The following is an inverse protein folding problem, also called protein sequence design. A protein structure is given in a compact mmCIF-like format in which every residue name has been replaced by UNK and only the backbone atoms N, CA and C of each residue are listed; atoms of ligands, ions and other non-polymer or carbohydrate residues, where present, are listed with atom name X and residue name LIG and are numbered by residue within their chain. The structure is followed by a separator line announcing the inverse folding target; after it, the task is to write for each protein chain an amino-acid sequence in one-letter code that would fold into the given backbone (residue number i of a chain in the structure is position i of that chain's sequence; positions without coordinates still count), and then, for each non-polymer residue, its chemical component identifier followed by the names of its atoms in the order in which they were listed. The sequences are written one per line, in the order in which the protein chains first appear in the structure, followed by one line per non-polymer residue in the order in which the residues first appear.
data_IF_126757466195
#
_entry.id   IF_126757466195
#
_cell.length_a   1.000
_cell.length_b   1.000
_cell.length_c   1.000
_cell.angle_alpha   90.00
_cell.angle_beta   90.00
_cell.angle_gamma   90.00
#
_symmetry.space_group_name_H-M   'P 1'
#
loop_
_entity.id
_entity.type
_entity.pdbx_description
1 polymer ?
2 non-polymer ?
3 non-polymer ?
4 water ?
#
# COMPACT_ATOMS: atom_id res chain seq x y z
N UNK A 1 16.57 -27.41 10.34
CA UNK A 1 17.87 -26.65 10.41
C UNK A 1 17.77 -25.42 11.32
N UNK A 2 16.86 -24.49 11.02
CA UNK A 2 16.61 -23.36 11.90
C UNK A 2 15.26 -23.46 12.60
N UNK A 3 14.44 -24.43 12.18
CA UNK A 3 13.08 -24.59 12.72
C UNK A 3 13.10 -24.89 14.19
N UNK A 4 12.25 -24.20 14.93
CA UNK A 4 12.16 -24.40 16.38
C UNK A 4 13.12 -23.61 17.23
N UNK A 5 14.06 -22.91 16.58
CA UNK A 5 15.05 -22.11 17.32
C UNK A 5 15.14 -20.68 16.89
N UNK A 6 15.71 -19.90 17.78
CA UNK A 6 15.97 -18.50 17.52
C UNK A 6 16.89 -18.33 16.32
N UNK A 7 16.52 -17.39 15.45
CA UNK A 7 17.40 -16.94 14.36
C UNK A 7 18.06 -15.58 14.65
N UNK A 8 19.39 -15.51 14.58
CA UNK A 8 20.10 -14.22 14.68
C UNK A 8 20.27 -13.70 13.26
N UNK A 9 19.80 -12.48 12.99
CA UNK A 9 19.89 -11.90 11.66
C UNK A 9 20.00 -10.37 11.78
N UNK A 10 20.06 -9.69 10.64
CA UNK A 10 20.05 -8.22 10.65
C UNK A 10 18.64 -7.66 10.41
N UNK A 11 18.35 -6.54 11.05
CA UNK A 11 17.12 -5.83 10.78
C UNK A 11 17.38 -4.32 10.86
N UNK A 12 16.49 -3.55 10.24
CA UNK A 12 16.53 -2.11 10.40
C UNK A 12 15.59 -1.73 11.52
N UNK A 13 16.18 -1.33 12.65
CA UNK A 13 15.44 -0.85 13.82
C UNK A 13 15.30 0.67 13.85
N UNK A 14 14.10 1.14 14.18
CA UNK A 14 13.87 2.55 14.44
C UNK A 14 13.77 2.68 15.96
N UNK A 15 14.81 3.24 16.58
CA UNK A 15 14.87 3.27 18.03
C UNK A 15 13.99 4.39 18.58
N UNK A 16 13.82 5.45 17.81
CA UNK A 16 13.18 6.68 18.24
C UNK A 16 12.72 7.41 17.01
N UNK A 17 11.68 8.23 17.16
CA UNK A 17 11.18 9.08 16.07
C UNK A 17 12.27 9.96 15.51
N UNK A 18 12.14 10.33 14.23
CA UNK A 18 13.01 11.33 13.59
C UNK A 18 14.49 10.97 13.68
N UNK A 19 14.77 9.69 13.51
CA UNK A 19 16.15 9.17 13.46
C UNK A 19 16.30 8.28 12.21
N UNK A 20 17.53 8.12 11.69
CA UNK A 20 17.74 7.13 10.64
C UNK A 20 17.48 5.74 11.18
N UNK A 21 17.19 4.79 10.28
CA UNK A 21 17.11 3.38 10.66
C UNK A 21 18.50 2.90 11.05
N UNK A 22 18.53 2.06 12.07
CA UNK A 22 19.82 1.51 12.53
C UNK A 22 19.85 0.05 12.10
N UNK A 23 20.88 -0.34 11.34
CA UNK A 23 21.02 -1.74 11.03
C UNK A 23 21.57 -2.44 12.28
N UNK A 24 20.82 -3.41 12.78
CA UNK A 24 21.20 -4.10 14.05
C UNK A 24 21.14 -5.61 13.88
N UNK A 25 21.89 -6.33 14.74
CA UNK A 25 21.75 -7.76 14.91
C UNK A 25 20.57 -7.96 15.84
N UNK A 26 19.56 -8.67 15.36
CA UNK A 26 18.40 -8.98 16.18
C UNK A 26 18.23 -10.48 16.33
N UNK A 27 17.43 -10.91 17.30
CA UNK A 27 17.11 -12.32 17.48
C UNK A 27 15.63 -12.40 17.13
N UNK A 28 15.32 -13.34 16.26
CA UNK A 28 13.92 -13.55 15.84
C UNK A 28 13.51 -14.89 16.39
N UNK A 29 12.51 -14.87 17.29
CA UNK A 29 12.04 -16.11 17.95
C UNK A 29 11.32 -17.03 16.95
N UNK A 30 11.24 -18.33 17.25
CA UNK A 30 10.50 -19.24 16.36
C UNK A 30 9.00 -18.96 16.45
N UNK A 31 8.25 -19.35 15.41
CA UNK A 31 6.80 -19.13 15.40
C UNK A 31 6.02 -20.00 16.37
N UNK A 32 5.12 -19.36 17.12
CA UNK A 32 4.20 -20.04 18.03
C UNK A 32 3.01 -20.55 17.23
N UNK A 33 1.97 -21.03 17.92
CA UNK A 33 0.86 -21.62 17.19
C UNK A 33 0.29 -20.58 16.26
N UNK A 34 0.05 -20.98 15.02
CA UNK A 34 -0.68 -20.15 14.05
C UNK A 34 0.15 -18.97 13.63
N UNK A 35 1.47 -19.11 13.74
CA UNK A 35 2.41 -18.09 13.28
C UNK A 35 3.31 -18.68 12.22
N UNK A 36 3.92 -17.79 11.43
CA UNK A 36 4.69 -18.15 10.25
C UNK A 36 5.97 -17.33 10.28
N UNK A 37 7.12 -18.00 10.20
CA UNK A 37 8.40 -17.26 10.10
C UNK A 37 8.86 -17.19 8.63
N UNK A 38 9.21 -16.00 8.16
CA UNK A 38 9.45 -15.76 6.74
C UNK A 38 10.85 -15.17 6.51
N UNK A 39 11.59 -15.72 5.53
CA UNK A 39 12.85 -15.14 5.08
C UNK A 39 12.56 -14.10 4.02
N UNK A 40 12.87 -12.83 4.30
CA UNK A 40 12.55 -11.78 3.31
C UNK A 40 13.39 -11.86 2.05
N UNK A 41 12.76 -11.56 0.91
CA UNK A 41 13.47 -11.52 -0.36
C UNK A 41 13.52 -10.11 -0.92
N UNK A 42 12.41 -9.39 -0.76
CA UNK A 42 12.38 -7.99 -1.19
C UNK A 42 11.32 -7.27 -0.43
N UNK A 43 11.58 -5.98 -0.23
CA UNK A 43 10.60 -5.10 0.47
C UNK A 43 10.63 -3.70 -0.12
N UNK A 44 9.43 -3.14 -0.33
CA UNK A 44 9.31 -1.80 -0.91
C UNK A 44 9.35 -0.75 0.19
N UNK A 45 9.79 0.46 -0.16
CA UNK A 45 9.74 1.57 0.79
C UNK A 45 8.51 2.40 0.49
N UNK A 46 7.56 2.38 1.44
CA UNK A 46 6.30 3.11 1.27
C UNK A 46 6.24 4.39 2.13
N UNK A 47 5.53 5.43 1.64
CA UNK A 47 5.28 6.66 2.39
C UNK A 47 4.86 6.36 3.83
N UNK A 48 4.03 5.34 4.03
CA UNK A 48 3.57 5.04 5.37
C UNK A 48 4.68 4.64 6.35
N UNK A 49 5.73 3.99 5.83
CA UNK A 49 6.90 3.69 6.62
C UNK A 49 7.61 4.96 7.11
N UNK A 50 7.66 5.97 6.24
CA UNK A 50 8.21 7.31 6.52
C UNK A 50 7.35 8.02 7.56
N UNK A 51 6.03 7.79 7.51
CA UNK A 51 5.15 8.40 8.52
C UNK A 51 5.45 7.88 9.93
N UNK A 52 5.92 6.64 10.05
CA UNK A 52 6.38 6.14 11.37
C UNK A 52 7.59 6.95 11.85
N UNK A 53 8.55 7.15 10.95
CA UNK A 53 9.75 7.93 11.25
C UNK A 53 9.37 9.34 11.72
N UNK A 54 8.46 9.99 11.00
CA UNK A 54 8.07 11.38 11.32
C UNK A 54 7.29 11.50 12.64
N UNK A 55 6.75 10.39 13.13
CA UNK A 55 5.90 10.41 14.31
C UNK A 55 4.44 10.71 13.98
N UNK A 56 4.13 10.74 12.70
CA UNK A 56 2.76 11.08 12.28
C UNK A 56 1.85 9.86 12.23
N UNK A 57 2.41 8.68 11.92
CA UNK A 57 1.70 7.41 12.12
C UNK A 57 2.22 6.92 13.48
N UNK A 58 1.40 7.03 14.51
CA UNK A 58 1.81 6.68 15.86
C UNK A 58 1.71 5.18 16.09
N UNK A 59 2.85 4.55 16.40
CA UNK A 59 2.89 3.12 16.68
C UNK A 59 4.00 2.99 17.74
N UNK A 60 3.93 1.97 18.61
CA UNK A 60 4.97 1.82 19.65
C UNK A 60 6.39 1.71 19.11
N UNK A 61 7.34 2.43 19.76
CA UNK A 61 8.76 2.34 19.43
C UNK A 61 9.49 1.71 20.61
N UNK A 62 10.68 1.12 20.37
CA UNK A 62 11.36 0.98 19.08
C UNK A 62 10.62 -0.04 18.22
N UNK A 63 10.83 0.02 16.91
CA UNK A 63 10.02 -0.79 15.98
C UNK A 63 10.82 -1.24 14.77
N UNK A 64 10.46 -2.43 14.28
CA UNK A 64 10.88 -2.87 12.93
C UNK A 64 9.71 -2.56 11.98
N UNK A 65 9.87 -1.52 11.16
CA UNK A 65 8.84 -1.13 10.18
C UNK A 65 8.90 -1.97 8.91
N UNK A 66 8.25 -1.50 7.85
CA UNK A 66 8.16 -2.27 6.62
C UNK A 66 6.87 -3.07 6.60
N UNK A 67 6.11 -2.92 5.53
CA UNK A 67 4.83 -3.60 5.37
C UNK A 67 4.52 -4.08 3.95
N UNK A 68 5.39 -3.78 2.98
CA UNK A 68 5.18 -4.07 1.58
C UNK A 68 6.33 -4.98 1.16
N UNK A 69 6.07 -6.27 1.07
CA UNK A 69 7.17 -7.22 0.88
C UNK A 69 6.76 -8.56 0.36
N UNK A 70 7.78 -9.35 0.00
CA UNK A 70 7.61 -10.72 -0.36
C UNK A 70 8.78 -11.54 0.14
N UNK A 71 8.51 -12.79 0.46
CA UNK A 71 9.57 -13.66 0.96
C UNK A 71 9.22 -15.11 0.78
N UNK A 72 10.00 -15.96 1.47
CA UNK A 72 9.81 -17.41 1.45
C UNK A 72 9.66 -17.94 2.85
N UNK A 73 8.68 -18.84 3.07
CA UNK A 73 8.43 -19.40 4.39
C UNK A 73 9.59 -20.30 4.87
N UNK A 74 10.16 -19.91 6.00
CA UNK A 74 11.23 -20.63 6.64
C UNK A 74 10.68 -21.75 7.51
N UNK A 75 9.67 -21.45 8.34
CA UNK A 75 9.02 -22.47 9.15
C UNK A 75 7.63 -22.04 9.57
N UNK A 76 6.81 -23.02 9.95
CA UNK A 76 5.44 -22.72 10.40
C UNK A 76 5.24 -23.22 11.83
N UNK A 77 4.45 -22.47 12.59
CA UNK A 77 4.05 -22.91 13.92
C UNK A 77 2.97 -23.97 13.85
N UNK A 78 2.62 -24.52 15.02
CA UNK A 78 1.58 -25.54 15.17
C UNK A 78 0.26 -25.06 14.56
N UNK A 79 -0.40 -25.96 13.84
CA UNK A 79 -1.76 -25.71 13.33
C UNK A 79 -1.91 -24.83 12.11
N UNK A 80 -0.78 -24.41 11.53
CA UNK A 80 -0.77 -23.62 10.29
C UNK A 80 -1.11 -24.52 9.10
N UNK A 81 -2.12 -24.12 8.32
CA UNK A 81 -2.58 -24.89 7.18
C UNK A 81 -2.49 -24.22 5.83
N UNK A 82 -2.32 -22.89 5.78
CA UNK A 82 -2.47 -22.16 4.53
C UNK A 82 -1.17 -21.92 3.81
N UNK A 83 -0.06 -22.14 4.52
CA UNK A 83 1.28 -22.04 3.94
C UNK A 83 2.18 -23.14 4.51
N UNK A 84 3.28 -23.40 3.81
CA UNK A 84 4.19 -24.48 4.18
C UNK A 84 5.61 -23.97 3.95
N UNK A 85 6.59 -24.55 4.67
CA UNK A 85 7.97 -24.19 4.40
C UNK A 85 8.31 -24.24 2.93
N UNK A 86 9.02 -23.23 2.45
CA UNK A 86 9.42 -23.12 1.05
C UNK A 86 8.47 -22.37 0.13
N UNK A 87 7.25 -22.12 0.59
CA UNK A 87 6.28 -21.34 -0.21
C UNK A 87 6.66 -19.89 -0.33
N UNK A 88 6.42 -19.30 -1.51
CA UNK A 88 6.52 -17.85 -1.70
C UNK A 88 5.29 -17.20 -1.09
N UNK A 89 5.50 -16.05 -0.44
CA UNK A 89 4.44 -15.40 0.34
C UNK A 89 4.55 -13.90 0.34
N UNK A 90 3.41 -13.24 0.59
CA UNK A 90 3.35 -11.80 0.76
C UNK A 90 2.62 -11.53 2.09
N UNK A 91 3.31 -10.88 3.04
CA UNK A 91 2.68 -10.49 4.32
C UNK A 91 1.56 -9.50 4.06
N UNK A 92 0.51 -9.63 4.89
CA UNK A 92 -0.71 -8.80 4.71
C UNK A 92 -0.84 -7.78 5.84
N UNK A 93 -0.61 -6.49 5.53
CA UNK A 93 -0.72 -5.47 6.60
C UNK A 93 -2.16 -5.25 7.03
N UNK A 94 -3.11 -5.57 6.15
CA UNK A 94 -4.52 -5.70 6.52
C UNK A 94 -4.81 -7.17 6.52
N UNK A 95 -5.04 -7.76 7.72
CA UNK A 95 -5.20 -9.21 7.87
C UNK A 95 -6.55 -9.65 7.26
N UNK A 96 -6.74 -10.96 7.05
CA UNK A 96 -8.09 -11.48 6.70
C UNK A 96 -8.35 -12.68 7.58
N UNK A 97 -8.91 -12.42 8.75
CA UNK A 97 -9.20 -13.49 9.72
C UNK A 97 -10.29 -14.47 9.25
N UNK A 98 -11.24 -13.99 8.45
CA UNK A 98 -12.31 -14.82 7.93
C UNK A 98 -13.49 -14.98 8.87
N UNK A 99 -13.39 -14.45 10.10
CA UNK A 99 -14.39 -14.74 11.13
C UNK A 99 -15.20 -13.53 11.61
N UNK A 100 -14.60 -12.35 11.54
CA UNK A 100 -15.20 -11.15 12.10
C UNK A 100 -16.30 -10.62 11.17
N UNK A 101 -17.13 -9.72 11.68
CA UNK A 101 -18.23 -9.17 10.88
C UNK A 101 -17.80 -8.44 9.60
N UNK A 102 -16.58 -7.87 9.62
CA UNK A 102 -16.06 -7.24 8.41
C UNK A 102 -15.63 -8.29 7.39
N UNK A 103 -14.90 -9.31 7.83
CA UNK A 103 -14.47 -10.36 6.90
C UNK A 103 -15.67 -11.11 6.32
N UNK A 104 -16.74 -11.20 7.11
CA UNK A 104 -17.99 -11.88 6.66
C UNK A 104 -18.87 -10.97 5.79
N UNK A 105 -18.51 -9.70 5.66
CA UNK A 105 -19.33 -8.76 4.88
C UNK A 105 -18.88 -8.73 3.42
N UNK A 106 -19.81 -8.80 2.45
CA UNK A 106 -19.36 -8.80 1.04
C UNK A 106 -18.50 -7.60 0.59
N UNK A 107 -18.66 -6.44 1.21
CA UNK A 107 -17.90 -5.27 0.76
C UNK A 107 -16.84 -4.76 1.76
N UNK A 108 -16.77 -5.36 2.94
CA UNK A 108 -15.75 -4.91 3.90
C UNK A 108 -14.43 -5.63 3.71
N UNK A 109 -13.33 -4.97 4.07
CA UNK A 109 -12.01 -5.64 4.05
C UNK A 109 -11.13 -5.24 5.20
N UNK A 110 -11.54 -4.24 5.98
CA UNK A 110 -10.72 -3.76 7.07
C UNK A 110 -10.97 -4.61 8.31
N UNK A 111 -10.41 -5.81 8.27
CA UNK A 111 -10.60 -6.83 9.30
C UNK A 111 -10.34 -6.27 10.69
N UNK A 112 -11.22 -6.59 11.66
CA UNK A 112 -11.16 -6.08 13.04
C UNK A 112 -9.91 -6.51 13.83
N UNK A 113 -9.16 -7.50 13.32
CA UNK A 113 -7.86 -7.91 13.86
C UNK A 113 -6.69 -7.05 13.41
N UNK A 114 -6.97 -5.99 12.65
CA UNK A 114 -5.88 -5.10 12.18
C UNK A 114 -5.17 -4.41 13.35
N UNK A 115 -3.90 -4.03 13.13
CA UNK A 115 -3.13 -3.29 14.12
C UNK A 115 -2.97 -1.81 13.75
N UNK A 116 -3.85 -1.33 12.89
CA UNK A 116 -3.78 0.02 12.41
C UNK A 116 -4.59 1.00 13.23
N UNK A 117 -5.81 0.62 13.64
CA UNK A 117 -6.71 1.56 14.32
C UNK A 117 -6.19 2.00 15.68
N UNK A 118 -5.74 1.02 16.46
CA UNK A 118 -5.18 1.25 17.79
C UNK A 118 -3.89 0.43 17.89
N UNK A 119 -2.79 0.90 17.28
CA UNK A 119 -1.61 0.01 17.19
C UNK A 119 -1.00 -0.42 18.52
N UNK A 120 -0.80 -1.73 18.67
CA UNK A 120 -0.12 -2.31 19.82
C UNK A 120 1.34 -2.63 19.47
N UNK A 121 1.61 -2.84 18.19
CA UNK A 121 2.99 -3.19 17.75
C UNK A 121 3.43 -4.55 18.26
N UNK A 122 2.47 -5.48 18.27
CA UNK A 122 2.77 -6.86 18.68
C UNK A 122 2.22 -7.89 17.69
N UNK A 123 2.50 -9.16 17.95
CA UNK A 123 1.76 -10.28 17.38
C UNK A 123 0.33 -10.27 17.90
N UNK A 124 -0.52 -11.13 17.33
CA UNK A 124 -1.93 -11.19 17.77
C UNK A 124 -2.02 -11.52 19.27
N UNK A 125 -1.04 -12.23 19.80
CA UNK A 125 -1.09 -12.68 21.19
C UNK A 125 -0.60 -11.65 22.21
N UNK A 126 -0.23 -10.46 21.73
CA UNK A 126 0.17 -9.35 22.59
C UNK A 126 1.64 -9.36 22.97
N UNK A 127 2.39 -10.21 22.30
CA UNK A 127 3.85 -10.22 22.50
C UNK A 127 4.66 -10.00 21.24
N UNK A 128 5.98 -9.85 21.41
CA UNK A 128 6.90 -9.58 20.33
C UNK A 128 7.83 -10.76 20.10
N UNK A 129 8.18 -11.00 18.81
CA UNK A 129 9.12 -12.05 18.44
C UNK A 129 10.54 -11.51 18.24
N UNK A 130 10.70 -10.20 18.42
CA UNK A 130 12.00 -9.55 18.17
C UNK A 130 12.70 -9.06 19.42
N UNK A 131 14.00 -9.32 19.51
CA UNK A 131 14.81 -8.70 20.57
C UNK A 131 16.10 -8.20 19.94
N UNK A 132 16.64 -7.13 20.51
CA UNK A 132 17.97 -6.64 20.09
C UNK A 132 18.75 -6.49 21.38
N UNK A 133 19.77 -7.33 21.54
CA UNK A 133 20.54 -7.38 22.80
C UNK A 133 19.62 -7.49 24.03
N UNK A 134 18.63 -8.37 23.91
CA UNK A 134 17.65 -8.66 24.97
C UNK A 134 16.58 -7.59 25.21
N UNK A 135 16.58 -6.52 24.42
CA UNK A 135 15.58 -5.47 24.56
C UNK A 135 14.45 -5.81 23.57
N UNK A 136 13.19 -5.85 24.03
CA UNK A 136 12.12 -6.15 23.06
C UNK A 136 11.99 -5.05 22.01
N UNK A 137 11.64 -5.45 20.78
CA UNK A 137 11.40 -4.50 19.67
C UNK A 137 9.98 -4.78 19.14
N UNK A 138 9.24 -3.71 18.87
CA UNK A 138 7.87 -3.82 18.36
C UNK A 138 7.78 -4.26 16.91
N UNK A 139 6.65 -4.93 16.65
CA UNK A 139 6.21 -5.23 15.29
C UNK A 139 5.52 -3.98 14.72
N UNK A 140 5.25 -4.02 13.42
CA UNK A 140 4.53 -2.93 12.73
C UNK A 140 3.48 -3.53 11.82
N UNK A 141 2.23 -3.21 12.12
CA UNK A 141 1.07 -3.70 11.33
C UNK A 141 1.08 -5.21 11.13
N UNK A 142 1.62 -5.94 12.10
CA UNK A 142 1.66 -7.38 12.03
C UNK A 142 2.50 -7.91 10.88
N UNK A 143 3.38 -7.08 10.34
CA UNK A 143 4.25 -7.50 9.22
C UNK A 143 5.76 -7.39 9.51
N UNK A 144 6.26 -6.17 9.69
CA UNK A 144 7.67 -5.94 10.03
C UNK A 144 8.59 -6.55 9.01
N UNK A 145 8.64 -5.93 7.85
CA UNK A 145 9.36 -6.51 6.74
C UNK A 145 10.77 -5.95 6.54
N UNK A 146 11.19 -4.99 7.36
CA UNK A 146 12.58 -4.42 7.26
C UNK A 146 13.54 -5.25 8.12
N UNK A 147 13.54 -6.55 7.84
CA UNK A 147 14.35 -7.51 8.57
C UNK A 147 14.61 -8.70 7.65
N UNK A 148 15.77 -9.32 7.82
CA UNK A 148 16.04 -10.53 7.04
C UNK A 148 15.02 -11.65 7.30
N UNK A 149 14.48 -11.72 8.52
CA UNK A 149 13.43 -12.69 8.91
C UNK A 149 12.39 -12.02 9.74
N UNK A 150 11.14 -12.41 9.52
CA UNK A 150 10.04 -11.87 10.33
C UNK A 150 9.11 -12.99 10.72
N UNK A 151 8.26 -12.73 11.72
CA UNK A 151 7.24 -13.70 12.12
C UNK A 151 5.94 -12.97 12.05
N UNK A 152 4.97 -13.59 11.38
CA UNK A 152 3.65 -13.00 11.20
C UNK A 152 2.58 -14.01 11.61
N UNK A 153 1.40 -13.51 11.94
CA UNK A 153 0.26 -14.37 12.21
C UNK A 153 -0.25 -14.96 10.89
N UNK A 154 -0.81 -16.19 10.96
CA UNK A 154 -1.28 -16.86 9.74
C UNK A 154 -2.29 -16.00 9.00
N UNK A 155 -3.09 -15.26 9.75
CA UNK A 155 -4.11 -14.37 9.11
C UNK A 155 -3.51 -13.18 8.37
N UNK A 156 -2.21 -12.97 8.53
CA UNK A 156 -1.50 -11.87 7.91
C UNK A 156 -0.51 -12.34 6.85
N UNK A 157 -0.73 -13.52 6.26
CA UNK A 157 0.16 -13.96 5.19
C UNK A 157 -0.62 -14.70 4.12
N UNK A 158 -0.25 -14.52 2.86
CA UNK A 158 -0.89 -15.19 1.73
C UNK A 158 0.14 -15.93 0.86
N UNK A 159 -0.17 -17.19 0.52
CA UNK A 159 0.67 -17.96 -0.39
C UNK A 159 0.45 -17.51 -1.82
N UNK A 160 1.55 -17.35 -2.57
CA UNK A 160 1.48 -16.91 -3.95
C UNK A 160 2.17 -17.91 -4.87
N UNK A 161 1.97 -17.74 -6.16
CA UNK A 161 2.56 -18.61 -7.21
C UNK A 161 4.06 -18.84 -7.02
N UNK A 162 4.47 -20.11 -6.98
CA UNK A 162 5.89 -20.43 -6.72
C UNK A 162 6.87 -19.87 -7.76
N UNK A 163 6.37 -19.56 -8.95
CA UNK A 163 7.21 -19.00 -10.00
C UNK A 163 7.34 -17.47 -10.02
N UNK A 164 6.76 -16.80 -9.01
CA UNK A 164 6.68 -15.32 -8.96
C UNK A 164 8.03 -14.64 -8.77
N UNK A 165 8.30 -13.54 -9.51
CA UNK A 165 9.50 -12.75 -9.24
C UNK A 165 9.25 -11.88 -8.02
N UNK A 166 9.83 -12.27 -6.88
CA UNK A 166 9.49 -11.60 -5.60
C UNK A 166 9.93 -10.13 -5.56
N UNK A 167 11.01 -9.81 -6.29
CA UNK A 167 11.50 -8.44 -6.38
C UNK A 167 10.54 -7.49 -7.08
N UNK A 168 9.55 -8.04 -7.78
CA UNK A 168 8.51 -7.24 -8.45
C UNK A 168 7.19 -7.33 -7.71
N UNK A 169 6.77 -8.55 -7.38
CA UNK A 169 5.42 -8.72 -6.83
C UNK A 169 5.26 -8.24 -5.39
N UNK A 170 6.38 -7.89 -4.75
CA UNK A 170 6.28 -7.31 -3.42
C UNK A 170 5.37 -6.08 -3.47
N UNK A 171 5.31 -5.39 -4.61
CA UNK A 171 4.42 -4.17 -4.74
C UNK A 171 2.94 -4.49 -4.51
N UNK A 172 2.58 -5.73 -4.72
CA UNK A 172 1.20 -6.15 -4.45
C UNK A 172 0.89 -6.09 -2.93
N UNK A 173 1.95 -6.03 -2.11
CA UNK A 173 1.85 -5.93 -0.68
C UNK A 173 1.27 -4.60 -0.22
N UNK A 174 1.33 -3.57 -1.07
CA UNK A 174 0.73 -2.31 -0.65
C UNK A 174 0.47 -1.36 -1.80
N UNK A 175 1.51 -0.80 -2.39
CA UNK A 175 1.29 0.37 -3.27
C UNK A 175 0.48 0.07 -4.51
N UNK A 176 0.82 -1.02 -5.21
CA UNK A 176 0.11 -1.37 -6.43
C UNK A 176 -1.34 -1.74 -6.12
N UNK A 177 -1.55 -2.63 -5.15
CA UNK A 177 -2.91 -3.09 -4.81
C UNK A 177 -3.81 -1.95 -4.36
N UNK A 178 -3.20 -1.03 -3.64
CA UNK A 178 -3.95 0.11 -3.07
C UNK A 178 -4.52 0.98 -4.20
N UNK A 179 -3.68 1.36 -5.16
CA UNK A 179 -4.13 2.19 -6.30
C UNK A 179 -5.01 1.39 -7.25
N UNK A 180 -4.56 0.20 -7.62
CA UNK A 180 -5.29 -0.64 -8.59
C UNK A 180 -6.71 -0.99 -8.10
N UNK A 181 -6.83 -1.46 -6.86
CA UNK A 181 -8.14 -1.77 -6.25
C UNK A 181 -9.04 -0.56 -6.11
N UNK A 182 -8.46 0.60 -5.83
CA UNK A 182 -9.26 1.80 -5.69
C UNK A 182 -10.05 2.03 -6.96
N UNK A 183 -9.45 1.73 -8.10
CA UNK A 183 -10.16 1.83 -9.39
C UNK A 183 -11.08 0.64 -9.64
N UNK A 184 -10.53 -0.58 -9.55
CA UNK A 184 -11.24 -1.78 -10.01
C UNK A 184 -12.24 -2.31 -9.01
N UNK A 185 -12.01 -2.04 -7.73
CA UNK A 185 -12.77 -2.63 -6.64
C UNK A 185 -13.64 -1.61 -5.88
N UNK A 186 -13.06 -0.45 -5.55
CA UNK A 186 -13.76 0.54 -4.73
C UNK A 186 -14.64 1.41 -5.59
N UNK A 187 -14.03 2.12 -6.55
CA UNK A 187 -14.82 2.94 -7.52
C UNK A 187 -15.66 2.08 -8.46
N UNK A 188 -15.11 0.93 -8.85
CA UNK A 188 -15.71 0.10 -9.90
C UNK A 188 -15.84 0.88 -11.20
N UNK A 189 -14.71 1.38 -11.69
CA UNK A 189 -14.63 2.04 -12.98
C UNK A 189 -15.27 1.17 -14.07
N UNK A 190 -16.06 1.83 -14.90
CA UNK A 190 -16.80 1.19 -15.98
C UNK A 190 -16.16 1.48 -17.34
N UNK A 191 -16.41 0.59 -18.30
CA UNK A 191 -16.00 0.76 -19.71
C UNK A 191 -16.46 2.07 -20.34
N UNK A 192 -15.53 2.75 -20.99
CA UNK A 192 -15.81 4.00 -21.68
C UNK A 192 -15.96 5.24 -20.80
N UNK A 193 -15.72 5.10 -19.50
CA UNK A 193 -15.89 6.22 -18.57
C UNK A 193 -14.69 7.17 -18.62
N UNK A 194 -14.82 8.33 -17.98
CA UNK A 194 -13.77 9.33 -17.90
C UNK A 194 -13.34 9.37 -16.44
N UNK A 195 -12.04 9.26 -16.22
CA UNK A 195 -11.46 9.23 -14.87
C UNK A 195 -10.47 10.36 -14.72
N UNK A 196 -10.33 10.89 -13.48
CA UNK A 196 -9.32 11.91 -13.17
C UNK A 196 -8.55 11.43 -11.96
N UNK A 197 -7.21 11.45 -12.06
CA UNK A 197 -6.36 10.90 -11.01
C UNK A 197 -5.46 12.02 -10.50
N UNK A 198 -5.63 12.39 -9.23
CA UNK A 198 -4.87 13.51 -8.64
C UNK A 198 -3.69 12.94 -7.86
N UNK A 199 -2.52 13.07 -8.47
CA UNK A 199 -1.26 12.56 -7.94
C UNK A 199 -0.72 11.43 -8.81
N UNK A 200 0.51 11.59 -9.28
CA UNK A 200 1.10 10.66 -10.23
C UNK A 200 2.39 9.99 -9.74
N UNK A 201 2.50 9.87 -8.42
CA UNK A 201 3.38 8.89 -7.78
C UNK A 201 2.95 7.46 -8.01
N UNK A 202 3.60 6.54 -7.29
CA UNK A 202 3.43 5.11 -7.51
C UNK A 202 1.99 4.67 -7.32
N UNK A 203 1.32 5.20 -6.30
CA UNK A 203 -0.06 4.82 -6.02
C UNK A 203 -0.97 5.36 -7.14
N UNK A 204 -0.71 6.61 -7.58
CA UNK A 204 -1.51 7.21 -8.68
C UNK A 204 -1.33 6.46 -9.99
N UNK A 205 -0.09 6.06 -10.29
CA UNK A 205 0.16 5.25 -11.48
C UNK A 205 -0.62 3.94 -11.38
N UNK A 206 -0.69 3.35 -10.18
CA UNK A 206 -1.44 2.13 -9.98
C UNK A 206 -2.96 2.35 -10.20
N UNK A 207 -3.47 3.50 -9.79
CA UNK A 207 -4.87 3.84 -10.06
C UNK A 207 -5.08 3.91 -11.59
N UNK A 208 -4.16 4.56 -12.29
CA UNK A 208 -4.24 4.67 -13.76
C UNK A 208 -4.28 3.26 -14.40
N UNK A 209 -3.38 2.40 -13.95
CA UNK A 209 -3.39 1.02 -14.36
C UNK A 209 -4.75 0.35 -14.20
N UNK A 210 -5.41 0.57 -13.06
CA UNK A 210 -6.74 0.02 -12.75
C UNK A 210 -7.85 0.57 -13.61
N UNK A 211 -7.79 1.88 -13.84
CA UNK A 211 -8.73 2.56 -14.74
C UNK A 211 -8.59 1.98 -16.16
N UNK A 212 -7.35 1.70 -16.59
CA UNK A 212 -7.08 1.10 -17.90
C UNK A 212 -7.60 -0.34 -17.95
N UNK A 213 -7.34 -1.12 -16.90
CA UNK A 213 -7.82 -2.51 -16.78
C UNK A 213 -9.35 -2.59 -16.91
N UNK A 214 -10.02 -1.58 -16.36
CA UNK A 214 -11.48 -1.50 -16.35
C UNK A 214 -12.02 -0.93 -17.64
N UNK A 215 -11.15 -0.46 -18.51
CA UNK A 215 -11.56 0.06 -19.83
C UNK A 215 -12.06 1.49 -19.92
N UNK A 216 -11.60 2.35 -19.02
CA UNK A 216 -11.86 3.78 -19.12
C UNK A 216 -11.45 4.33 -20.49
N UNK A 217 -12.30 5.17 -21.07
CA UNK A 217 -11.96 5.80 -22.35
C UNK A 217 -11.04 7.01 -22.22
N UNK A 218 -11.09 7.69 -21.07
CA UNK A 218 -10.26 8.87 -20.84
C UNK A 218 -9.75 8.80 -19.42
N UNK A 219 -8.46 9.03 -19.23
CA UNK A 219 -7.87 8.97 -17.90
C UNK A 219 -6.96 10.17 -17.80
N UNK A 220 -7.40 11.14 -17.03
CA UNK A 220 -6.74 12.43 -16.94
C UNK A 220 -5.86 12.47 -15.69
N UNK A 221 -4.54 12.46 -15.87
CA UNK A 221 -3.63 12.59 -14.73
C UNK A 221 -3.45 14.06 -14.39
N UNK A 222 -3.46 14.36 -13.10
CA UNK A 222 -3.32 15.72 -12.56
C UNK A 222 -2.18 15.76 -11.54
N UNK A 223 -1.19 16.63 -11.78
CA UNK A 223 -0.05 16.76 -10.86
C UNK A 223 0.71 18.03 -11.21
N UNK A 224 1.29 18.72 -10.22
CA UNK A 224 2.04 19.98 -10.49
C UNK A 224 3.46 19.73 -10.94
N UNK A 225 3.90 18.46 -10.84
CA UNK A 225 5.21 18.09 -11.33
C UNK A 225 5.11 17.42 -12.71
N UNK A 226 5.44 18.18 -13.74
CA UNK A 226 5.27 17.73 -15.14
C UNK A 226 6.22 16.63 -15.57
N UNK A 227 7.27 16.40 -14.79
CA UNK A 227 8.16 15.28 -15.09
C UNK A 227 7.55 13.90 -14.74
N UNK A 228 6.38 13.88 -14.11
CA UNK A 228 5.64 12.63 -13.87
C UNK A 228 4.70 12.27 -15.02
N UNK A 229 4.52 13.20 -15.95
CA UNK A 229 3.55 13.00 -17.04
C UNK A 229 3.98 11.84 -17.97
N UNK A 230 5.27 11.73 -18.26
CA UNK A 230 5.70 10.70 -19.20
C UNK A 230 5.29 9.27 -18.79
N UNK A 231 5.59 8.91 -17.55
CA UNK A 231 5.26 7.60 -17.02
C UNK A 231 3.74 7.39 -16.88
N UNK A 232 3.02 8.46 -16.56
CA UNK A 232 1.58 8.36 -16.40
C UNK A 232 0.95 7.96 -17.74
N UNK A 233 1.47 8.54 -18.83
CA UNK A 233 0.98 8.19 -20.15
C UNK A 233 1.37 6.75 -20.56
N UNK A 234 2.61 6.35 -20.27
CA UNK A 234 3.07 4.98 -20.48
C UNK A 234 2.12 3.95 -19.89
N UNK A 235 1.59 4.25 -18.70
CA UNK A 235 0.78 3.26 -17.99
C UNK A 235 -0.72 3.40 -18.24
N UNK A 236 -1.11 4.43 -18.98
CA UNK A 236 -2.47 4.56 -19.49
C UNK A 236 -3.18 5.90 -19.50
N UNK A 237 -2.55 6.95 -18.94
CA UNK A 237 -3.15 8.28 -18.97
C UNK A 237 -3.31 8.75 -20.41
N UNK A 238 -4.48 9.31 -20.72
CA UNK A 238 -4.76 9.76 -22.05
C UNK A 238 -4.37 11.22 -22.24
N UNK A 239 -4.35 11.97 -21.13
CA UNK A 239 -3.89 13.34 -21.10
C UNK A 239 -3.41 13.63 -19.69
N UNK A 240 -2.54 14.63 -19.55
CA UNK A 240 -2.10 15.09 -18.25
C UNK A 240 -2.26 16.58 -18.12
N UNK A 241 -2.64 17.00 -16.93
CA UNK A 241 -2.93 18.38 -16.61
C UNK A 241 -2.07 18.86 -15.45
N UNK A 242 -1.39 20.00 -15.64
CA UNK A 242 -0.65 20.65 -14.57
C UNK A 242 -1.44 21.87 -14.12
N UNK A 243 -2.00 21.83 -12.90
CA UNK A 243 -2.82 22.96 -12.43
C UNK A 243 -2.12 24.30 -12.46
N UNK A 244 -0.79 24.31 -12.37
CA UNK A 244 0.00 25.55 -12.39
C UNK A 244 0.04 26.19 -13.78
N UNK A 245 -0.33 25.42 -14.80
CA UNK A 245 -0.44 25.94 -16.16
C UNK A 245 -1.66 26.85 -16.36
N UNK A 246 -2.56 26.89 -15.38
CA UNK A 246 -3.87 27.56 -15.54
C UNK A 246 -4.10 28.78 -14.70
N UNK A 247 -4.97 29.65 -15.21
CA UNK A 247 -5.42 30.83 -14.51
C UNK A 247 -6.72 30.59 -13.76
N UNK A 248 -7.44 29.52 -14.12
CA UNK A 248 -8.66 29.17 -13.40
C UNK A 248 -8.48 27.95 -12.52
N UNK A 249 -9.32 27.83 -11.46
CA UNK A 249 -9.29 26.66 -10.60
C UNK A 249 -9.37 25.37 -11.38
N UNK A 250 -8.59 24.42 -10.93
CA UNK A 250 -8.49 23.12 -11.55
C UNK A 250 -9.84 22.39 -11.70
N UNK A 251 -10.77 22.50 -10.72
CA UNK A 251 -12.02 21.73 -10.86
C UNK A 251 -12.85 22.23 -12.06
N UNK A 252 -12.74 23.51 -12.34
CA UNK A 252 -13.42 24.11 -13.48
C UNK A 252 -12.81 23.63 -14.78
N UNK A 253 -11.48 23.63 -14.84
CA UNK A 253 -10.76 23.11 -16.00
C UNK A 253 -11.20 21.68 -16.27
N UNK A 254 -11.29 20.86 -15.23
CA UNK A 254 -11.68 19.46 -15.45
C UNK A 254 -13.15 19.29 -15.81
N UNK A 255 -13.99 20.13 -15.21
CA UNK A 255 -15.42 20.05 -15.51
C UNK A 255 -15.66 20.41 -16.98
N UNK A 256 -14.94 21.42 -17.48
CA UNK A 256 -15.06 21.87 -18.86
C UNK A 256 -14.48 20.80 -19.81
N UNK A 257 -13.33 20.23 -19.42
CA UNK A 257 -12.70 19.17 -20.21
C UNK A 257 -13.58 17.94 -20.39
N UNK A 258 -14.43 17.64 -19.41
CA UNK A 258 -15.19 16.38 -19.39
C UNK A 258 -16.67 16.63 -19.66
N UNK A 259 -16.94 17.81 -20.22
CA UNK A 259 -18.29 18.19 -20.63
C UNK A 259 -19.26 17.96 -19.45
N UNK A 260 -18.86 18.47 -18.30
CA UNK A 260 -19.75 18.63 -17.17
C UNK A 260 -19.43 17.72 -15.99
N UNK A 261 -18.17 17.24 -15.93
CA UNK A 261 -17.70 16.42 -14.81
C UNK A 261 -17.20 15.02 -15.20
N UNK A 262 -16.25 14.47 -14.44
CA UNK A 262 -15.76 13.13 -14.70
C UNK A 262 -16.67 12.06 -14.06
N UNK A 263 -16.60 10.83 -14.57
CA UNK A 263 -17.31 9.74 -13.95
C UNK A 263 -16.70 9.32 -12.60
N UNK A 264 -15.37 9.23 -12.57
CA UNK A 264 -14.65 8.77 -11.38
C UNK A 264 -13.47 9.70 -11.13
N UNK A 265 -13.26 10.10 -9.89
CA UNK A 265 -12.03 10.81 -9.57
C UNK A 265 -11.35 10.17 -8.40
N UNK A 266 -10.06 10.38 -8.30
CA UNK A 266 -9.28 9.74 -7.25
C UNK A 266 -8.32 10.75 -6.65
N UNK A 267 -8.30 10.88 -5.31
CA UNK A 267 -7.29 11.71 -4.67
C UNK A 267 -6.29 10.79 -4.05
N UNK A 268 -5.04 10.95 -4.47
CA UNK A 268 -4.01 10.03 -4.04
C UNK A 268 -3.16 10.84 -3.05
N UNK A 269 -2.81 12.07 -3.45
CA UNK A 269 -1.83 12.94 -2.77
C UNK A 269 -1.94 12.94 -1.24
N UNK A 270 -3.16 13.03 -0.73
CA UNK A 270 -3.37 13.09 0.72
C UNK A 270 -3.63 14.51 1.14
N UNK A 271 -3.96 15.36 0.17
CA UNK A 271 -4.03 16.78 0.44
C UNK A 271 -5.49 17.19 0.61
N UNK A 272 -5.77 17.96 1.66
CA UNK A 272 -7.18 18.31 1.92
C UNK A 272 -7.82 19.13 0.80
N UNK A 273 -7.05 20.03 0.20
CA UNK A 273 -7.54 20.80 -0.93
C UNK A 273 -7.88 19.95 -2.15
N UNK A 274 -7.01 19.04 -2.60
CA UNK A 274 -7.37 18.24 -3.77
C UNK A 274 -8.44 17.19 -3.43
N UNK A 275 -8.59 16.79 -2.17
CA UNK A 275 -9.70 15.88 -1.83
C UNK A 275 -11.01 16.57 -2.22
N UNK A 276 -11.15 17.85 -1.87
CA UNK A 276 -12.42 18.53 -2.20
C UNK A 276 -12.50 18.84 -3.72
N UNK A 277 -11.39 19.23 -4.32
CA UNK A 277 -11.33 19.41 -5.77
C UNK A 277 -11.71 18.15 -6.52
N UNK A 278 -11.20 17.00 -6.05
CA UNK A 278 -11.50 15.74 -6.73
C UNK A 278 -13.00 15.41 -6.63
N UNK A 279 -13.60 15.66 -5.47
CA UNK A 279 -15.05 15.47 -5.32
C UNK A 279 -15.84 16.37 -6.26
N UNK A 280 -15.47 17.64 -6.28
CA UNK A 280 -16.19 18.67 -7.04
C UNK A 280 -16.11 18.38 -8.53
N UNK A 281 -14.99 17.82 -8.99
CA UNK A 281 -14.81 17.69 -10.43
C UNK A 281 -15.54 16.46 -11.02
N UNK A 282 -16.11 15.59 -10.18
CA UNK A 282 -16.93 14.49 -10.73
C UNK A 282 -18.33 14.98 -11.03
N UNK A 283 -18.98 14.31 -11.98
CA UNK A 283 -20.35 14.72 -12.39
C UNK A 283 -21.30 14.83 -11.18
N UNK A 284 -22.05 15.91 -11.11
CA UNK A 284 -22.80 16.23 -9.91
C UNK A 284 -23.92 15.24 -9.57
N UNK A 285 -24.44 14.53 -10.59
CA UNK A 285 -25.58 13.61 -10.41
C UNK A 285 -25.18 12.15 -10.16
N UNK A 286 -24.02 11.72 -10.67
CA UNK A 286 -23.70 10.28 -10.61
C UNK A 286 -22.20 10.02 -10.44
N UNK A 287 -21.45 11.10 -10.24
CA UNK A 287 -19.97 11.02 -10.10
C UNK A 287 -19.57 10.30 -8.81
N UNK A 288 -18.44 9.62 -8.82
CA UNK A 288 -17.92 8.93 -7.63
C UNK A 288 -16.51 9.41 -7.42
N UNK A 289 -16.18 9.79 -6.18
CA UNK A 289 -14.81 10.22 -5.89
C UNK A 289 -14.26 9.35 -4.77
N UNK A 290 -13.03 8.87 -4.95
CA UNK A 290 -12.41 7.94 -3.99
C UNK A 290 -11.14 8.54 -3.41
N UNK A 291 -11.04 8.48 -2.08
CA UNK A 291 -9.88 8.94 -1.33
C UNK A 291 -9.01 7.69 -1.17
N UNK A 292 -7.77 7.75 -1.66
CA UNK A 292 -6.91 6.57 -1.72
C UNK A 292 -5.95 6.61 -0.53
N UNK A 293 -5.71 7.81 -0.01
CA UNK A 293 -4.86 7.90 1.19
C UNK A 293 -5.19 9.17 1.93
N UNK A 294 -4.90 9.16 3.22
CA UNK A 294 -4.97 10.34 4.07
C UNK A 294 -3.72 10.38 4.93
N UNK A 295 -2.97 11.51 4.92
CA UNK A 295 -1.84 11.57 5.85
C UNK A 295 -2.38 11.34 7.25
N UNK A 296 -1.67 10.54 8.07
CA UNK A 296 -2.14 10.14 9.40
C UNK A 296 -2.29 11.26 10.42
N UNK A 297 -1.67 12.41 10.15
CA UNK A 297 -1.85 13.61 10.95
C UNK A 297 -2.77 14.64 10.33
N UNK A 298 -3.67 14.21 9.43
CA UNK A 298 -4.51 15.14 8.69
C UNK A 298 -5.40 15.90 9.64
N UNK A 299 -5.52 17.22 9.42
CA UNK A 299 -6.57 17.99 10.06
C UNK A 299 -7.92 17.81 9.33
N UNK A 300 -8.94 18.51 9.80
CA UNK A 300 -10.24 18.42 9.15
C UNK A 300 -10.22 19.16 7.85
N UNK A 301 -11.04 18.68 6.93
CA UNK A 301 -11.28 19.40 5.67
C UNK A 301 -12.58 20.14 5.81
N UNK A 302 -12.76 21.12 4.93
CA UNK A 302 -13.97 21.90 4.89
C UNK A 302 -14.59 21.72 3.52
N UNK A 303 -15.86 21.35 3.50
CA UNK A 303 -16.55 21.13 2.23
C UNK A 303 -18.01 21.46 2.36
N UNK A 304 -18.65 21.78 1.24
CA UNK A 304 -20.07 22.11 1.26
C UNK A 304 -20.87 20.82 0.94
N UNK A 305 -21.76 20.40 1.88
CA UNK A 305 -22.51 19.16 1.67
C UNK A 305 -23.40 19.24 0.44
N UNK A 306 -23.62 20.43 -0.11
CA UNK A 306 -24.36 20.48 -1.37
C UNK A 306 -23.68 19.70 -2.48
N UNK A 307 -22.37 19.48 -2.39
CA UNK A 307 -21.67 18.67 -3.38
C UNK A 307 -22.22 17.23 -3.44
N UNK A 308 -22.70 16.73 -2.30
CA UNK A 308 -23.23 15.38 -2.23
C UNK A 308 -24.72 15.31 -2.55
N UNK A 309 -25.46 16.37 -2.23
CA UNK A 309 -26.93 16.33 -2.35
C UNK A 309 -27.42 16.12 -3.77
N UNK A 310 -26.63 16.51 -4.76
CA UNK A 310 -27.00 16.35 -6.16
C UNK A 310 -26.92 14.85 -6.60
N UNK A 311 -26.16 14.03 -5.90
CA UNK A 311 -26.09 12.63 -6.27
C UNK A 311 -24.69 12.08 -6.29
N UNK A 312 -23.70 12.89 -5.88
CA UNK A 312 -22.31 12.38 -5.80
C UNK A 312 -22.13 11.35 -4.69
N UNK A 313 -21.11 10.49 -4.85
CA UNK A 313 -20.76 9.49 -3.85
C UNK A 313 -19.31 9.73 -3.49
N UNK A 314 -18.97 9.73 -2.19
CA UNK A 314 -17.60 9.93 -1.75
C UNK A 314 -17.22 8.73 -0.91
N UNK A 315 -16.10 8.11 -1.24
CA UNK A 315 -15.70 6.96 -0.45
C UNK A 315 -14.21 6.84 -0.28
N UNK A 316 -13.81 6.04 0.70
CA UNK A 316 -12.38 5.77 0.86
C UNK A 316 -12.24 4.29 1.10
N UNK A 317 -10.99 3.85 1.16
CA UNK A 317 -10.69 2.46 1.42
C UNK A 317 -9.24 2.27 1.82
N UNK A 318 -8.99 1.15 2.49
CA UNK A 318 -7.65 0.69 2.79
C UNK A 318 -7.34 -0.52 1.86
N UNK A 319 -6.11 -0.60 1.38
CA UNK A 319 -5.65 -1.72 0.58
C UNK A 319 -6.53 -1.96 -0.62
N UNK A 320 -6.98 -0.86 -1.21
CA UNK A 320 -7.76 -0.92 -2.44
C UNK A 320 -9.09 -1.62 -2.36
N UNK A 321 -9.60 -1.80 -1.13
CA UNK A 321 -10.87 -2.48 -0.87
C UNK A 321 -10.80 -3.99 -0.99
N UNK A 322 -9.61 -4.52 -1.27
CA UNK A 322 -9.38 -5.94 -1.36
C UNK A 322 -9.39 -6.67 -0.02
N UNK A 323 -10.19 -7.72 0.06
CA UNK A 323 -10.03 -8.75 1.09
C UNK A 323 -8.66 -9.36 0.83
N UNK A 324 -7.77 -9.21 1.80
CA UNK A 324 -6.35 -9.33 1.43
C UNK A 324 -5.87 -10.76 1.11
N UNK A 325 -6.22 -11.72 1.94
CA UNK A 325 -5.73 -13.10 1.72
C UNK A 325 -6.37 -13.73 0.45
N UNK A 326 -7.62 -13.41 0.17
CA UNK A 326 -8.26 -13.76 -1.11
C UNK A 326 -7.63 -13.13 -2.34
N UNK A 327 -7.32 -11.84 -2.23
CA UNK A 327 -7.03 -11.04 -3.40
C UNK A 327 -5.56 -11.10 -3.78
N UNK A 328 -4.66 -11.10 -2.81
CA UNK A 328 -3.26 -11.06 -3.16
C UNK A 328 -2.82 -12.21 -4.11
N UNK A 329 -3.20 -13.46 -3.81
CA UNK A 329 -2.80 -14.47 -4.77
C UNK A 329 -3.39 -14.26 -6.16
N UNK A 330 -4.62 -13.75 -6.23
CA UNK A 330 -5.27 -13.45 -7.52
C UNK A 330 -4.55 -12.36 -8.27
N UNK A 331 -4.11 -11.33 -7.54
CA UNK A 331 -3.33 -10.27 -8.16
C UNK A 331 -1.98 -10.78 -8.67
N UNK A 332 -1.35 -11.69 -7.94
CA UNK A 332 -0.08 -12.24 -8.42
C UNK A 332 -0.31 -13.07 -9.68
N UNK A 333 -1.38 -13.87 -9.67
CA UNK A 333 -1.75 -14.69 -10.84
C UNK A 333 -2.07 -13.82 -12.05
N UNK A 334 -2.73 -12.68 -11.81
CA UNK A 334 -2.98 -11.71 -12.87
C UNK A 334 -1.65 -11.21 -13.44
N UNK A 335 -0.67 -11.00 -12.56
CA UNK A 335 0.65 -10.57 -13.03
C UNK A 335 1.33 -11.70 -13.80
N UNK A 336 1.14 -12.92 -13.33
CA UNK A 336 1.82 -14.07 -13.96
C UNK A 336 1.16 -14.41 -15.28
N UNK A 337 -0.10 -14.00 -15.43
CA UNK A 337 -0.87 -14.17 -16.66
C UNK A 337 -0.59 -13.02 -17.62
N UNK A 338 0.33 -12.15 -17.23
CA UNK A 338 0.73 -10.93 -17.96
C UNK A 338 -0.42 -9.95 -18.20
N UNK A 339 -1.37 -9.90 -17.27
CA UNK A 339 -2.48 -8.95 -17.33
C UNK A 339 -2.06 -7.50 -17.13
N UNK A 340 -1.01 -7.29 -16.33
CA UNK A 340 -0.49 -5.94 -16.12
C UNK A 340 1.02 -5.99 -15.87
N UNK A 341 1.66 -4.84 -16.04
CA UNK A 341 3.10 -4.67 -15.84
C UNK A 341 3.40 -4.03 -14.47
N UNK A 342 4.48 -4.47 -13.83
CA UNK A 342 4.93 -3.82 -12.59
C UNK A 342 6.23 -3.03 -12.75
N UNK A 343 7.03 -3.35 -13.76
CA UNK A 343 8.30 -2.63 -14.01
C UNK A 343 8.26 -1.07 -14.08
N UNK A 344 7.26 -0.47 -14.78
CA UNK A 344 7.19 0.99 -14.78
C UNK A 344 7.13 1.64 -13.39
N UNK A 345 6.67 0.91 -12.38
CA UNK A 345 6.61 1.45 -11.03
C UNK A 345 7.96 1.40 -10.27
N UNK A 346 8.88 0.57 -10.75
CA UNK A 346 10.15 0.39 -10.06
C UNK A 346 11.24 1.26 -10.66
N UNK A 347 11.66 2.28 -9.91
CA UNK A 347 12.65 3.22 -10.42
C UNK A 347 14.02 3.05 -9.80
N UNK A 348 14.08 2.39 -8.64
CA UNK A 348 15.33 2.21 -7.91
C UNK A 348 15.35 0.88 -7.20
N UNK A 349 16.50 0.22 -7.23
CA UNK A 349 16.66 -1.00 -6.41
C UNK A 349 17.96 -0.87 -5.63
N UNK A 350 17.89 -1.16 -4.33
CA UNK A 350 19.06 -1.06 -3.45
C UNK A 350 19.15 -2.28 -2.57
N UNK A 351 20.37 -2.68 -2.16
CA UNK A 351 20.48 -3.74 -1.17
C UNK A 351 19.85 -3.21 0.14
N UNK A 352 19.32 -4.11 0.97
CA UNK A 352 18.65 -3.78 2.22
C UNK A 352 19.48 -2.83 3.12
N UNK A 353 20.79 -3.00 3.14
CA UNK A 353 21.61 -2.24 4.06
C UNK A 353 21.70 -0.76 3.73
N UNK A 354 21.27 -0.43 2.50
CA UNK A 354 21.19 0.94 2.04
C UNK A 354 19.77 1.55 2.24
N UNK A 355 19.04 1.02 3.22
CA UNK A 355 17.66 1.46 3.50
C UNK A 355 17.59 2.97 3.70
N UNK A 356 18.57 3.55 4.41
CA UNK A 356 18.48 5.02 4.56
C UNK A 356 18.56 5.84 3.27
N UNK A 357 19.45 5.46 2.35
CA UNK A 357 19.48 6.06 1.02
C UNK A 357 18.13 5.92 0.33
N UNK A 358 17.46 4.79 0.54
CA UNK A 358 16.15 4.57 -0.11
C UNK A 358 15.10 5.54 0.42
N UNK A 359 15.17 5.82 1.71
CA UNK A 359 14.27 6.82 2.33
C UNK A 359 14.63 8.25 1.91
N UNK A 360 15.91 8.54 1.73
CA UNK A 360 16.24 9.82 1.09
C UNK A 360 15.61 10.02 -0.30
N UNK A 361 15.70 8.99 -1.14
CA UNK A 361 15.05 8.95 -2.45
C UNK A 361 13.55 9.17 -2.38
N UNK A 362 12.92 8.61 -1.36
CA UNK A 362 11.47 8.74 -1.14
C UNK A 362 11.16 10.18 -0.79
N UNK A 363 11.95 10.74 0.14
CA UNK A 363 11.66 12.05 0.71
C UNK A 363 11.91 13.19 -0.27
N UNK A 364 12.80 12.96 -1.23
CA UNK A 364 13.20 14.00 -2.18
C UNK A 364 12.24 14.04 -3.36
N UNK A 365 11.42 13.00 -3.49
CA UNK A 365 10.52 12.82 -4.65
C UNK A 365 11.16 12.17 -5.87
N UNK A 366 12.42 11.77 -5.75
CA UNK A 366 13.22 11.29 -6.88
C UNK A 366 12.78 9.89 -7.37
N UNK A 367 12.34 9.05 -6.44
CA UNK A 367 11.88 7.70 -6.75
C UNK A 367 10.35 7.61 -6.90
N UNK A 368 9.88 6.82 -7.86
CA UNK A 368 8.48 6.33 -7.81
C UNK A 368 8.39 5.24 -6.73
N UNK A 369 9.21 4.21 -6.88
CA UNK A 369 9.36 3.20 -5.84
C UNK A 369 10.74 2.65 -5.82
N UNK A 370 11.26 2.49 -4.62
CA UNK A 370 12.50 1.77 -4.38
C UNK A 370 12.18 0.44 -3.75
N UNK A 371 12.77 -0.62 -4.32
CA UNK A 371 12.73 -1.96 -3.76
C UNK A 371 14.06 -2.28 -3.09
N UNK A 372 14.00 -2.83 -1.89
CA UNK A 372 15.20 -3.26 -1.18
C UNK A 372 15.31 -4.76 -1.29
N UNK A 373 16.51 -5.22 -1.62
CA UNK A 373 16.70 -6.64 -1.85
C UNK A 373 17.61 -7.25 -0.77
N UNK A 374 17.33 -8.49 -0.42
CA UNK A 374 18.12 -9.17 0.60
C UNK A 374 19.23 -10.07 0.04
X LIG B 1 1.96 1.16 2.29
X LIG C 1 -11.53 -10.36 10.15
X LIG D 1 -4.34 3.30 5.99
X LIG D 1 -2.91 3.81 6.02
X LIG D 1 -2.02 2.68 6.24
X LIG D 1 -2.56 4.43 4.67
X LIG D 1 -2.72 4.76 7.21
X LIG D 1 -3.09 6.22 6.92
X LIG D 1 -1.91 6.99 6.92
X LIG D 1 -4.05 6.77 7.98
#
# INVERSE_FOLDING_TARGET
STAGKVIKCKAAVLWEEKKPFSIEEVEVAPPKAHEVRIKMVATGICRSDDHVVSGTLVTPLPVIAGHEAAGIVESIGEGVTTVRPGDKVIPLFTPQCGKCRVCKHPEGNFCLKNDLSMPRGTMQDGTSRFTCRGKPIHHFLGTSTFSQYTVVDEISVAKIDAASPLEKVCLIGCGFSTGYGSAVKVAKVTQGSTCAVFGLGGVGLSVIMGCKAAGAARIIGVDINKDKFAKAKEVGATECVNPQDYKKPIQEVLTEMSNGGVDFSFEVIGRLDTMVTALSCCQEAYGVSVIVGVPPDSQNLSMNPMLLLSGRTWKGAIFGGFKSKDSVPKLVADFMAKKFALDPLITHVLPFEKINEGFDLLRSGESIRTILTF
ZN ZN
ZN ZN
MPD C1 C2 O2 CM C3 C4 O4 C5
#
